data_IF_093574691328
#
_entry.id   IF_093574691328
#
_cell.length_a   1.000
_cell.length_b   1.000
_cell.length_c   1.000
_cell.angle_alpha   90.00
_cell.angle_beta   90.00
_cell.angle_gamma   90.00
#
_symmetry.space_group_name_H-M   'P 1'
#
loop_
_entity.id
_entity.type
_entity.pdbx_description
1 polymer ?
#
# COMPACT_ATOMS: atom_id res chain seq x y z
N UNK A 1 22.80 15.99 18.08
CA UNK A 1 21.79 15.31 18.63
C UNK A 1 20.86 15.70 17.11
N UNK A 2 20.32 15.32 16.53
CA UNK A 2 19.53 15.51 15.49
C UNK A 2 18.21 16.00 15.38
N UNK A 3 17.89 17.04 15.82
CA UNK A 3 16.86 17.67 16.35
C UNK A 3 15.76 16.87 15.09
N UNK A 4 14.81 16.27 15.49
CA UNK A 4 13.51 15.74 14.30
C UNK A 4 12.42 16.88 14.91
N UNK A 5 12.21 17.44 13.48
CA UNK A 5 11.33 18.48 13.02
C UNK A 5 9.63 17.78 13.47
N UNK A 6 8.61 18.17 14.57
CA UNK A 6 7.40 17.24 14.11
C UNK A 6 6.31 18.36 13.83
N UNK A 7 5.33 18.06 12.96
CA UNK A 7 4.31 18.62 13.07
C UNK A 7 3.51 18.87 14.38
N UNK A 8 2.76 20.22 14.46
CA UNK A 8 1.76 20.45 15.70
C UNK A 8 0.80 19.17 16.00
N UNK A 9 0.29 19.12 16.90
CA UNK A 9 -1.07 18.43 17.62
C UNK A 9 -2.18 18.73 16.12
N UNK A 10 -2.36 20.07 16.03
CA UNK A 10 -3.44 20.82 14.72
C UNK A 10 -3.01 20.41 13.69
N UNK A 11 -2.17 20.41 13.23
CA UNK A 11 -2.01 20.24 11.58
C UNK A 11 -1.93 18.94 11.57
N UNK A 12 -1.67 17.81 12.48
CA UNK A 12 -1.29 16.60 12.49
C UNK A 12 -2.83 16.16 12.07
N UNK A 13 -3.78 16.58 13.08
CA UNK A 13 -5.04 16.46 13.12
C UNK A 13 -5.69 17.12 11.41
N UNK A 14 -5.75 18.03 11.56
CA UNK A 14 -6.25 18.12 9.73
C UNK A 14 -6.00 17.90 9.09
N UNK A 15 -4.68 17.39 8.46
CA UNK A 15 -4.01 16.49 7.48
C UNK A 15 -4.26 14.88 7.76
N UNK A 16 -4.38 14.41 9.00
CA UNK A 16 -5.11 12.89 8.90
C UNK A 16 -6.45 12.94 8.78
N UNK A 17 -7.57 13.91 9.00
CA UNK A 17 -8.57 13.96 8.33
C UNK A 17 -9.12 14.36 7.18
N UNK A 18 -8.14 15.22 6.56
CA UNK A 18 -7.94 15.08 5.07
C UNK A 18 -7.81 13.68 3.99
N UNK A 19 -7.00 13.33 4.77
CA UNK A 19 -6.30 11.79 4.09
C UNK A 19 -7.52 10.85 4.97
N UNK A 20 -8.44 10.48 4.40
CA UNK A 20 -9.38 9.91 4.72
C UNK A 20 -8.64 8.02 4.48
N UNK A 21 -7.46 7.68 3.79
CA UNK A 21 -7.08 6.35 3.30
C UNK A 21 -5.91 5.83 3.85
N UNK A 22 -5.16 6.62 5.18
CA UNK A 22 -4.24 6.17 5.31
C UNK A 22 -4.97 5.11 6.60
N UNK A 23 -5.55 5.35 7.22
CA UNK A 23 -6.36 3.82 7.61
C UNK A 23 -7.05 2.91 7.13
N UNK A 24 -6.57 2.31 5.94
CA UNK A 24 -7.01 1.56 4.97
C UNK A 24 -5.53 0.28 4.78
N UNK A 25 -6.22 -0.69 4.53
CA UNK A 25 -5.39 -1.93 4.02
C UNK A 25 -4.92 -1.80 2.92
N UNK A 26 -4.34 -2.49 1.87
CA UNK A 26 -3.89 -2.55 0.68
C UNK A 26 -4.81 -4.76 0.41
N UNK A 27 -6.15 -4.81 -0.32
CA UNK A 27 -6.49 -5.75 -0.64
C UNK A 27 -5.55 -6.68 -1.88
N UNK A 28 -5.79 -8.30 -1.87
CA UNK A 28 -5.40 -9.26 -2.32
C UNK A 28 -5.28 -8.20 -4.03
N UNK A 29 -6.25 -8.20 -4.18
CA UNK A 29 -5.92 -7.26 -5.94
C UNK A 29 -5.60 -5.86 -6.13
N UNK A 30 -4.57 -5.79 -5.26
CA UNK A 30 -3.68 -4.28 -4.95
C UNK A 30 -4.49 -3.37 -4.72
N UNK A 31 -5.77 -2.71 -4.91
CA UNK A 31 -6.27 -2.04 -4.57
C UNK A 31 -6.15 -1.43 -2.72
N UNK A 32 -6.43 -0.31 -2.36
CA UNK A 32 -6.49 -0.22 -1.35
C UNK A 32 -8.65 -0.55 -0.56
N UNK A 33 -8.14 -1.59 0.39
CA UNK A 33 -9.09 -1.19 1.32
C UNK A 33 -10.68 -0.22 1.26
N UNK A 34 -11.99 -0.96 1.20
CA UNK A 34 -12.87 -0.38 1.17
C UNK A 34 -13.08 0.58 2.63
N UNK A 35 -12.80 -0.33 3.77
CA UNK A 35 -12.77 -0.17 5.36
C UNK A 35 -12.18 -0.37 5.71
N UNK A 36 -11.74 0.73 7.23
CA UNK A 36 -10.71 1.11 7.93
C UNK A 36 -10.37 0.08 8.84
N UNK A 37 -9.19 -0.51 8.74
CA UNK A 37 -8.66 -1.90 9.85
C UNK A 37 -8.97 -1.89 11.22
N UNK A 38 -7.88 -0.78 11.98
CA UNK A 38 -7.31 -0.60 13.12
C UNK A 38 -7.65 0.96 13.93
N UNK A 39 -7.82 0.44 14.66
CA UNK A 39 -7.88 2.00 15.56
C UNK A 39 -6.24 2.00 16.33
N UNK A 40 -5.58 3.08 16.47
CA UNK A 40 -4.47 3.15 16.73
C UNK A 40 -4.66 4.00 18.03
N UNK A 41 -3.62 3.44 18.98
CA UNK A 41 -3.66 3.89 20.61
C UNK A 41 -3.48 5.66 20.73
N UNK A 42 -2.94 6.79 19.97
CA UNK A 42 -2.55 7.59 19.95
C UNK A 42 -2.74 8.14 18.59
N UNK A 43 -2.48 9.40 18.20
CA UNK A 43 -2.52 10.26 17.30
C UNK A 43 -1.38 10.11 17.13
N UNK A 44 -1.22 9.51 15.53
CA UNK A 44 0.55 9.59 15.25
C UNK A 44 1.08 10.48 15.14
N UNK A 45 2.51 10.74 15.33
CA UNK A 45 3.65 11.72 15.51
C UNK A 45 4.19 12.19 14.27
N UNK A 46 3.55 12.75 13.35
CA UNK A 46 4.40 13.10 11.87
C UNK A 46 5.61 14.07 12.05
N UNK A 47 6.43 13.45 11.74
CA UNK A 47 8.09 13.65 11.35
C UNK A 47 8.12 14.36 9.83
N UNK A 48 8.63 15.46 10.03
CA UNK A 48 8.91 16.42 7.97
C UNK A 48 10.71 15.86 8.28
N UNK A 49 11.14 15.58 7.24
CA UNK A 49 11.93 15.23 6.49
C UNK A 49 12.58 16.72 5.97
N UNK A 50 13.89 16.77 6.90
CA UNK A 50 14.28 18.30 6.72
C UNK A 50 15.06 18.25 5.21
N UNK A 51 15.69 17.02 4.79
CA UNK A 51 17.19 17.23 3.78
C UNK A 51 16.20 15.65 2.56
N UNK A 52 15.36 16.00 2.25
CA UNK A 52 14.85 15.33 0.95
C UNK A 52 15.96 15.80 -0.46
N UNK A 53 16.91 15.24 -0.24
CA UNK A 53 18.05 15.09 -1.24
C UNK A 53 17.60 15.11 -2.41
N UNK A 54 16.82 14.79 -2.99
CA UNK A 54 16.69 13.91 -4.14
C UNK A 54 14.75 13.55 -4.74
N UNK A 55 14.46 14.92 -5.62
CA UNK A 55 13.38 14.32 -6.91
C UNK A 55 13.34 12.73 -7.02
N UNK A 56 13.41 11.55 -6.80
CA UNK A 56 13.44 10.81 -7.14
C UNK A 56 12.35 10.00 -8.50
N UNK A 57 12.76 10.14 -9.57
CA UNK A 57 12.01 9.36 -10.52
C UNK A 57 12.16 8.35 -11.10
N UNK A 58 10.55 7.12 -10.57
CA UNK A 58 11.18 6.09 -10.71
C UNK A 58 10.23 5.72 -12.23
N UNK A 59 10.73 4.42 -12.70
CA UNK A 59 10.17 3.82 -13.98
C UNK A 59 10.21 2.13 -13.83
N UNK A 60 8.65 2.47 -14.30
CA UNK A 60 8.44 0.91 -13.81
C UNK A 60 7.42 0.32 -14.84
N UNK A 61 7.86 -1.06 -15.35
CA UNK A 61 6.71 -1.49 -16.21
C UNK A 61 6.01 -2.75 -15.67
N UNK A 62 4.51 -2.15 -15.85
CA UNK A 62 3.73 -3.84 -15.58
C UNK A 62 3.27 -4.41 -16.74
N UNK A 63 2.83 -5.83 -16.13
CA UNK A 63 2.27 -6.72 -17.49
C UNK A 63 1.21 -6.95 -16.97
N UNK A 64 1.00 -6.50 -15.41
CA UNK A 64 -0.95 -7.08 -14.80
C UNK A 64 -1.28 -6.05 -14.37
N UNK A 65 -2.73 -5.70 -14.03
CA UNK A 65 -3.45 -5.03 -13.95
C UNK A 65 -3.37 -5.25 -12.21
N UNK A 66 -2.72 -6.11 -11.48
CA UNK A 66 -2.29 -6.27 -9.65
C UNK A 66 -1.09 -5.33 -9.47
N UNK A 67 -0.28 -5.79 -10.81
CA UNK A 67 1.06 -4.90 -10.26
C UNK A 67 0.63 -2.87 -10.42
N UNK A 68 -0.19 -2.75 -11.32
CA UNK A 68 -0.85 -1.29 -11.83
C UNK A 68 -1.97 -0.90 -10.69
N UNK A 69 -2.11 -1.43 -9.89
CA UNK A 69 -3.10 -1.37 -9.09
C UNK A 69 -2.32 -1.08 -7.50
N UNK A 70 -1.35 -2.14 -7.22
CA UNK A 70 -0.46 -1.68 -5.92
C UNK A 70 0.80 -0.40 -6.86
N UNK A 71 1.00 -0.12 -7.24
CA UNK A 71 1.49 1.27 -8.20
C UNK A 71 0.77 2.43 -7.51
N UNK A 72 -0.95 2.01 -8.11
CA UNK A 72 -1.73 3.57 -7.92
C UNK A 72 -2.11 3.62 -6.17
N UNK A 73 -2.09 2.72 -5.83
CA UNK A 73 -1.90 2.08 -3.81
C UNK A 73 -0.82 3.07 -3.20
N UNK A 74 -0.15 3.16 -3.92
CA UNK A 74 0.94 3.54 -3.54
C UNK A 74 2.12 2.83 -2.36
N UNK A 75 1.77 1.11 -2.77
CA UNK A 75 2.12 -0.25 -2.03
C UNK A 75 3.59 -0.19 -3.17
N UNK A 76 3.59 -0.33 -4.36
CA UNK A 76 4.67 -0.06 -5.23
C UNK A 76 5.53 1.03 -5.68
N UNK A 77 6.40 1.63 -4.98
CA UNK A 77 6.98 3.09 -5.35
C UNK A 77 8.39 2.77 -5.95
N UNK A 78 9.21 1.91 -5.42
CA UNK A 78 10.14 1.37 -5.98
C UNK A 78 10.46 0.08 -6.08
N UNK A 79 11.21 -0.55 -6.62
CA UNK A 79 11.81 -1.55 -7.11
C UNK A 79 12.98 -2.29 -5.48
N UNK A 80 13.62 -1.03 -5.13
CA UNK A 80 14.68 -1.14 -4.36
C UNK A 80 14.53 -2.06 -2.84
N UNK A 81 13.29 -2.63 -2.78
CA UNK A 81 12.87 -2.88 -1.19
C UNK A 81 12.58 -4.60 -0.99
N UNK A 82 13.91 -5.01 -1.06
CA UNK A 82 13.71 -6.51 -0.81
C UNK A 82 12.44 -7.07 0.49
N UNK A 83 12.29 -6.31 1.32
CA UNK A 83 10.97 -6.84 2.10
C UNK A 83 9.38 -6.61 1.65
N UNK A 84 9.63 -5.62 0.73
CA UNK A 84 8.13 -5.45 0.04
C UNK A 84 8.46 -6.77 -0.97
N UNK A 85 9.67 -6.72 -1.85
CA UNK A 85 8.99 -7.64 -3.05
C UNK A 85 9.03 -9.31 -2.08
N UNK A 86 10.08 -9.83 -1.33
CA UNK A 86 9.23 -10.46 -0.16
C UNK A 86 8.01 -11.05 -0.07
N UNK A 87 6.93 -9.53 0.73
CA UNK A 87 5.89 -9.90 1.31
C UNK A 87 4.61 -10.17 0.12
N UNK A 88 5.24 -9.25 -1.08
CA UNK A 88 4.41 -9.15 -2.41
C UNK A 88 4.88 -10.83 -3.06
N UNK A 89 5.61 -11.31 -3.09
CA UNK A 89 5.81 -12.51 -3.50
C UNK A 89 4.93 -13.78 -2.74
N UNK A 90 4.62 -13.39 -1.79
CA UNK A 90 3.91 -14.46 -0.76
C UNK A 90 2.52 -14.47 -1.45
N UNK A 91 1.62 -13.04 -1.46
CA UNK A 91 0.26 -12.90 -1.67
C UNK A 91 0.51 -13.13 -3.10
N UNK A 92 1.75 -13.17 -4.15
CA UNK A 92 1.02 -13.38 -5.55
C UNK A 92 0.89 -14.96 -5.23
N UNK A 93 1.59 -15.52 -4.58
CA UNK A 93 1.77 -17.24 -4.46
C UNK A 93 0.24 -17.70 -4.03
N UNK A 94 -0.32 -16.70 -2.91
CA UNK A 94 -2.01 -17.31 -2.82
C UNK A 94 -3.22 -17.02 -3.64
N UNK A 95 -3.02 -15.91 -4.16
CA UNK A 95 -4.03 -15.44 -4.93
C UNK A 95 -3.97 -15.11 -6.53
N UNK A 96 -2.87 -14.81 -7.52
CA UNK A 96 -2.79 -14.89 -8.57
C UNK A 96 -1.70 -15.78 -8.81
N UNK A 97 -0.85 -16.75 -8.53
CA UNK A 97 -0.63 -17.76 -9.39
C UNK A 97 -1.21 -18.37 -10.33
N UNK A 98 -2.39 -18.43 -10.06
CA UNK A 98 -3.04 -19.58 -11.34
C UNK A 98 -3.64 -18.74 -12.20
N UNK A 99 -3.49 -17.17 -12.03
CA UNK A 99 -3.99 -16.39 -13.09
C UNK A 99 -2.80 -15.50 -13.91
N UNK A 100 -2.43 -15.99 -14.66
CA UNK A 100 -1.79 -15.79 -15.79
C UNK A 100 -2.46 -15.04 -17.19
N UNK A 101 -3.16 -13.96 -16.86
CA UNK A 101 -4.01 -13.03 -18.09
C UNK A 101 -2.80 -12.09 -18.06
N UNK A 102 -1.79 -11.92 -19.08
CA UNK A 102 -1.43 -11.33 -19.73
C UNK A 102 -2.33 -10.11 -20.01
N UNK A 103 -1.84 -8.87 -19.63
CA UNK A 103 -2.65 -7.42 -19.88
C UNK A 103 -1.85 -6.37 -20.80
N UNK A 104 -2.23 -5.45 -20.94
CA UNK A 104 -1.56 -4.69 -21.62
C UNK A 104 -0.35 -3.97 -21.13
N UNK A 105 0.57 -4.01 -21.18
CA UNK A 105 2.20 -3.26 -20.85
C UNK A 105 1.92 -1.96 -20.41
N UNK A 106 2.21 -1.73 -19.43
CA UNK A 106 2.16 -0.49 -18.98
C UNK A 106 3.60 0.50 -18.71
N UNK A 107 3.95 1.38 -19.14
CA UNK A 107 4.99 2.39 -18.64
C UNK A 107 4.62 3.11 -17.56
N UNK A 108 5.00 3.16 -16.16
CA UNK A 108 4.80 3.60 -14.91
C UNK A 108 5.94 4.89 -15.08
N UNK A 109 5.75 6.41 -14.85
CA UNK A 109 6.77 7.12 -14.76
C UNK A 109 6.18 7.80 -13.17
N UNK A 110 7.10 7.42 -11.74
CA UNK A 110 6.26 8.31 -10.62
C UNK A 110 7.56 8.84 -10.27
N UNK A 111 7.00 10.83 -9.90
CA UNK A 111 8.06 11.15 -9.29
C UNK A 111 7.22 11.83 -7.99
N UNK A 112 8.37 11.39 -7.18
CA UNK A 112 7.81 11.63 -5.82
C UNK A 112 8.91 12.35 -5.13
N UNK A 113 8.20 13.60 -4.01
CA UNK A 113 8.93 14.34 -3.67
C UNK A 113 8.57 14.20 -1.85
N UNK A 114 9.09 13.79 -1.11
CA UNK A 114 9.27 13.02 0.09
C UNK A 114 9.10 14.61 1.36
N UNK A 115 8.08 14.66 1.92
CA UNK A 115 7.57 16.20 3.43
C UNK A 115 7.72 15.43 4.31
N UNK A 116 6.89 13.97 4.66
CA UNK A 116 6.58 13.70 6.17
C UNK A 116 6.57 12.20 6.03
N UNK A 117 6.86 11.80 7.37
CA UNK A 117 6.85 10.14 7.95
C UNK A 117 6.21 9.80 8.91
N UNK A 118 5.57 9.24 9.28
CA UNK A 118 5.05 8.50 10.47
C UNK A 118 4.20 7.04 10.23
N UNK A 119 4.35 6.81 11.38
CA UNK A 119 4.05 5.04 11.56
C UNK A 119 2.85 5.00 11.85
N UNK A 120 2.17 3.32 11.56
CA UNK A 120 0.64 3.57 12.22
C UNK A 120 0.60 2.23 12.17
N UNK A 121 2.04 1.00 13.05
CA UNK A 121 1.70 0.36 13.60
C UNK A 121 1.54 -0.14 15.47
N UNK A 122 1.22 1.58 16.04
CA UNK A 122 0.72 1.57 17.41
C UNK A 122 -0.72 0.92 17.32
N UNK A 123 -0.83 0.16 17.15
CA UNK A 123 -2.63 -0.46 17.31
C UNK A 123 -3.16 -0.76 18.47
N UNK A 124 -3.91 -0.02 18.61
CA UNK A 124 -4.74 -0.49 19.94
C UNK A 124 -5.36 -1.85 19.90
N UNK A 125 -7.13 -1.65 19.27
CA UNK A 125 -7.77 -3.04 18.43
C UNK A 125 -7.78 -2.30 16.79
N UNK A 126 -8.57 -4.15 16.49
CA UNK A 126 -9.21 -3.63 15.04
C UNK A 126 -10.76 -2.72 15.66
N UNK A 127 -10.97 -2.89 14.37
CA UNK A 127 -12.35 -1.67 14.23
C UNK A 127 -13.14 -2.83 14.42
N UNK A 128 -14.21 -2.06 15.29
CA UNK A 128 -15.62 -3.47 15.57
C UNK A 128 -16.10 -3.98 14.37
N UNK A 129 -16.05 -3.69 13.11
CA UNK A 129 -16.66 -4.15 12.14
C UNK A 129 -16.01 -5.25 11.56
N UNK A 130 -14.23 -5.09 11.76
CA UNK A 130 -13.29 -5.62 11.68
C UNK A 130 -13.61 -7.37 12.88
N UNK A 131 -13.26 -6.66 14.19
CA UNK A 131 -13.55 -7.38 15.04
C UNK A 131 -14.92 -8.41 14.93
N UNK A 132 -15.94 -7.78 14.32
CA UNK A 132 -16.99 -8.60 14.32
C UNK A 132 -16.74 -9.74 13.23
N UNK A 133 -16.29 -9.50 11.94
CA UNK A 133 -15.85 -10.19 10.82
C UNK A 133 -15.28 -11.35 11.16
N UNK A 134 -13.94 -11.34 12.28
CA UNK A 134 -12.93 -11.98 12.25
C UNK A 134 -13.41 -13.30 13.69
N UNK A 135 -14.72 -12.80 14.73
CA UNK A 135 -14.82 -13.37 15.17
C UNK A 135 -16.37 -14.17 14.70
N UNK A 136 -16.67 -14.25 13.68
CA UNK A 136 -17.48 -15.05 13.18
C UNK A 136 -17.25 -15.62 11.92
N UNK A 137 -15.84 -15.46 11.52
CA UNK A 137 -15.02 -16.78 10.73
C UNK A 137 -14.21 -17.52 11.71
N UNK A 138 -14.19 -17.04 13.10
CA UNK A 138 -13.63 -18.01 13.75
C UNK A 138 -14.74 -19.34 14.95
N UNK A 139 -15.57 -18.94 14.32
CA UNK A 139 -17.04 -19.49 14.81
C UNK A 139 -17.69 -20.34 13.73
N UNK A 140 -17.10 -20.39 12.56
CA UNK A 140 -17.64 -20.98 11.67
C UNK A 140 -16.98 -22.60 11.59
N UNK A 141 -17.36 -23.42 11.79
CA UNK A 141 -16.92 -24.87 12.36
C UNK A 141 -16.40 -25.38 10.38
N UNK A 142 -17.69 -25.24 9.25
CA UNK A 142 -16.94 -25.22 7.75
C UNK A 142 -15.80 -24.72 7.58
N UNK A 143 -14.89 -25.48 7.16
CA UNK A 143 -13.67 -24.64 6.37
C UNK A 143 -13.25 -24.18 5.52
N UNK A 144 -14.48 -24.17 4.45
CA UNK A 144 -14.61 -24.02 3.25
C UNK A 144 -15.51 -22.64 3.34
N UNK A 145 -15.98 -22.71 4.24
CA UNK A 145 -17.16 -21.43 4.27
C UNK A 145 -16.52 -20.19 4.96
N UNK A 146 -15.72 -20.75 5.93
CA UNK A 146 -14.38 -20.08 6.81
C UNK A 146 -13.68 -19.40 5.95
N UNK A 147 -13.00 -20.10 4.68
CA UNK A 147 -12.50 -19.60 3.97
C UNK A 147 -12.46 -18.46 2.66
N UNK A 148 -13.54 -18.69 2.62
CA UNK A 148 -14.68 -17.58 1.23
C UNK A 148 -14.83 -16.21 2.73
N UNK A 149 -15.21 -16.77 3.82
CA UNK A 149 -14.80 -15.34 4.55
C UNK A 149 -13.70 -14.77 4.96
N UNK A 150 -12.81 -15.25 4.84
CA UNK A 150 -11.88 -14.74 4.95
C UNK A 150 -11.10 -14.21 3.77
N UNK A 151 -11.55 -15.19 2.75
CA UNK A 151 -11.44 -13.85 1.49
C UNK A 151 -12.24 -12.88 1.30
N UNK A 152 -13.30 -12.53 1.56
CA UNK A 152 -13.96 -11.42 1.58
C UNK A 152 -13.66 -10.47 3.05
N UNK A 153 -13.01 -11.21 3.62
CA UNK A 153 -12.72 -10.26 4.87
C UNK A 153 -11.49 -9.59 4.47
N UNK A 154 -10.67 -10.20 3.78
CA UNK A 154 -9.79 -9.49 3.32
C UNK A 154 -9.60 -8.05 1.61
N UNK A 155 -10.56 -8.64 1.13
CA UNK A 155 -11.35 -7.80 0.36
C UNK A 155 -12.08 -6.57 0.88
N UNK A 156 -12.33 -6.85 1.76
CA UNK A 156 -13.09 -5.39 2.62
C UNK A 156 -12.27 -4.86 3.29
N UNK A 157 -10.97 -5.42 4.00
CA UNK A 157 -10.22 -4.46 5.05
C UNK A 157 -8.77 -4.55 4.49
N UNK A 158 -8.65 -5.35 3.64
CA UNK A 158 -7.26 -5.64 2.87
C UNK A 158 -6.90 -6.66 3.56
N UNK A 159 -5.71 -7.12 2.75
CA UNK A 159 -4.54 -8.42 3.20
C UNK A 159 -3.35 -7.54 4.21
N UNK A 160 -2.68 -6.69 3.40
CA UNK A 160 -1.37 -5.90 4.04
C UNK A 160 -1.74 -5.04 4.52
N UNK A 161 -1.37 -4.74 5.89
CA UNK A 161 -1.50 -3.33 6.84
C UNK A 161 0.19 -2.91 6.27
N UNK A 162 -0.12 -1.43 5.95
CA UNK A 162 1.45 -0.66 5.98
C UNK A 162 1.48 -0.55 7.67
N UNK A 163 3.33 -0.70 8.09
CA UNK A 163 3.68 -0.18 9.32
C UNK A 163 4.17 1.10 9.44
N UNK A 164 4.75 1.85 8.05
CA UNK A 164 4.80 3.53 8.24
C UNK A 164 4.57 3.63 6.92
N UNK A 165 4.16 5.21 7.25
CA UNK A 165 3.27 5.59 5.93
C UNK A 165 4.18 7.38 5.42
N UNK A 166 4.67 7.39 4.27
CA UNK A 166 5.35 8.69 3.11
C UNK A 166 4.20 9.41 3.15
N UNK A 167 4.31 11.30 3.59
CA UNK A 167 3.35 11.86 2.85
C UNK A 167 4.26 13.09 2.09
N UNK A 168 3.29 13.37 1.19
CA UNK A 168 4.59 14.13 0.64
C UNK A 168 3.71 14.78 -1.14
N UNK A 169 4.56 14.75 -2.50
CA UNK A 169 3.79 15.15 -3.61
C UNK A 169 4.52 13.80 -4.42
N UNK A 170 3.05 13.47 -5.17
CA UNK A 170 3.07 12.16 -5.99
C UNK A 170 2.92 12.35 -6.95
N UNK A 171 3.81 12.78 -8.37
CA UNK A 171 3.25 12.99 -9.57
C UNK A 171 3.04 11.34 -10.46
N UNK A 172 2.45 10.94 -10.39
CA UNK A 172 2.12 9.44 -11.54
C UNK A 172 1.76 8.99 -12.63
N UNK A 173 2.58 9.52 -13.70
CA UNK A 173 1.96 9.38 -15.20
C UNK A 173 1.94 8.07 -15.58
N UNK A 174 1.31 7.88 -16.65
CA UNK A 174 1.39 6.13 -17.22
C UNK A 174 1.11 6.00 -18.36
N UNK A 175 1.41 5.14 -19.35
CA UNK A 175 0.67 4.91 -20.82
C UNK A 175 1.35 3.72 -21.12
N UNK A 176 0.46 2.91 -21.90
CA UNK A 176 0.65 1.84 -22.11
C UNK A 176 1.19 1.85 -23.65
N UNK A 177 2.37 0.41 -23.79
CA UNK A 177 2.92 0.49 -25.09
C UNK A 177 2.62 -1.01 -25.93
N UNK A 178 2.95 -1.23 -27.05
CA UNK A 178 2.88 -2.65 -27.82
C UNK A 178 4.25 -3.34 -28.00
N UNK A 179 5.40 -2.47 -28.31
CA UNK A 179 6.21 -2.75 -28.57
C UNK A 179 7.76 -2.03 -28.61
N UNK A 180 9.01 -2.52 -28.20
CA UNK A 180 10.10 -1.55 -28.27
C UNK A 180 10.28 -0.25 -28.55
N UNK A 181 9.77 -0.23 -29.83
CA UNK A 181 9.99 1.56 -30.59
C UNK A 181 9.23 2.05 -29.47
N UNK A 182 7.76 1.57 -29.78
CA UNK A 182 6.47 2.66 -28.73
C UNK A 182 6.68 2.91 -27.70
N UNK A 183 7.67 1.75 -26.78
CA UNK A 183 8.50 1.90 -25.14
C UNK A 183 9.25 3.36 -25.32
N UNK A 184 9.69 3.82 -25.84
CA UNK A 184 10.92 4.70 -25.77
C UNK A 184 10.09 5.71 -26.71
N UNK A 185 9.63 5.72 -27.22
CA UNK A 185 8.63 7.03 -27.29
C UNK A 185 7.47 7.51 -26.53
N UNK A 186 6.77 6.37 -25.93
CA UNK A 186 6.03 6.74 -24.44
C UNK A 186 7.24 7.37 -23.37
N UNK A 187 8.25 6.61 -23.05
CA UNK A 187 9.25 7.07 -21.96
C UNK A 187 9.91 8.30 -22.24
N UNK A 188 9.95 9.10 -23.46
CA UNK A 188 10.06 10.03 -23.69
C UNK A 188 9.21 11.74 -23.23
N UNK A 189 7.72 10.66 -24.08
CA UNK A 189 7.03 11.70 -23.82
C UNK A 189 6.48 11.47 -22.53
N UNK A 190 6.56 10.80 -21.86
CA UNK A 190 6.49 10.90 -20.21
C UNK A 190 7.52 11.63 -19.40
N UNK A 191 9.11 11.45 -19.51
CA UNK A 191 9.52 12.38 -19.02
C UNK A 191 9.40 14.15 -19.25
N UNK A 192 9.06 13.94 -20.73
CA UNK A 192 8.96 15.52 -21.14
C UNK A 192 7.61 16.18 -20.08
N UNK A 193 6.35 15.30 -20.04
CA UNK A 193 5.28 15.69 -19.06
C UNK A 193 5.77 15.68 -17.95
N UNK A 194 6.87 15.34 -17.26
CA UNK A 194 7.11 15.32 -15.46
C UNK A 194 8.03 16.36 -15.79
N UNK A 195 9.04 16.78 -16.74
CA UNK A 195 10.04 17.91 -16.62
C UNK A 195 8.87 19.37 -16.50
N UNK A 196 7.76 19.05 -17.34
CA UNK A 196 7.02 20.05 -17.28
C UNK A 196 6.24 20.58 -16.26
N UNK A 197 5.92 19.58 -15.37
CA UNK A 197 5.31 19.22 -14.30
C UNK A 197 5.93 19.35 -12.84
N UNK A 198 7.66 19.16 -12.82
CA UNK A 198 8.41 19.22 -11.90
C UNK A 198 9.22 21.32 -12.01
N UNK A 199 8.27 21.91 -13.25
CA UNK A 199 8.63 23.53 -13.29
C UNK A 199 7.17 24.03 -12.63
N UNK A 200 6.35 23.72 -12.30
CA UNK A 200 5.20 24.13 -11.70
C UNK A 200 4.93 23.73 -10.00
N UNK A 201 5.52 22.92 -9.27
CA UNK A 201 5.77 22.39 -7.84
C UNK A 201 7.33 22.93 -7.51
N UNK A 202 7.23 24.10 -7.02
CA UNK A 202 8.91 24.50 -6.62
C UNK A 202 8.29 24.87 -4.49
N UNK A 203 7.01 24.63 -4.25
CA UNK A 203 6.97 24.39 -2.81
C UNK A 203 5.66 23.75 -2.03
N UNK A 204 6.25 22.74 -1.65
CA UNK A 204 5.61 21.37 -0.91
C UNK A 204 4.64 22.20 0.39
N UNK A 205 3.22 22.52 -0.15
CA UNK A 205 2.76 22.65 1.38
C UNK A 205 2.05 21.45 1.70
N UNK A 206 1.30 21.88 2.70
CA UNK A 206 1.18 20.72 3.75
C UNK A 206 -0.45 20.47 3.26
N UNK A 207 -1.00 21.01 2.64
CA UNK A 207 -2.22 21.09 1.98
C UNK A 207 -2.15 20.24 0.77
N UNK A 208 -0.89 20.42 -0.47
CA UNK A 208 -0.54 19.68 -1.09
C UNK A 208 -0.38 17.97 -1.39
N UNK A 209 0.27 18.03 0.50
CA UNK A 209 0.69 16.51 0.46
C UNK A 209 -0.34 15.41 0.85
N UNK A 210 0.09 14.36 -0.04
CA UNK A 210 -0.93 12.92 -0.09
C UNK A 210 -0.25 11.85 0.02
N UNK A 211 -0.55 10.54 0.62
CA UNK A 211 0.34 9.49 0.66
C UNK A 211 1.05 9.45 -0.30
N UNK A 212 2.01 8.94 -0.21
CA UNK A 212 2.96 8.80 -1.30
C UNK A 212 3.76 7.49 -1.46
N UNK A 213 3.73 7.12 -0.09
CA UNK A 213 4.45 5.76 0.14
C UNK A 213 4.01 4.91 0.99
N UNK A 214 3.58 3.66 1.05
CA UNK A 214 2.80 2.50 2.19
C UNK A 214 4.24 1.52 2.23
N UNK A 215 4.79 1.85 3.50
CA UNK A 215 6.11 1.05 3.52
C UNK A 215 5.81 0.18 5.01
N UNK A 216 6.59 -1.29 4.78
CA UNK A 216 6.54 -2.28 5.92
C UNK A 216 5.60 -3.12 5.57
N UNK A 217 5.07 -3.50 4.59
CA UNK A 217 3.80 -4.21 4.27
C UNK A 217 3.92 -5.57 4.78
N UNK A 218 2.24 -5.75 5.83
CA UNK A 218 3.03 -6.61 6.87
C UNK A 218 1.36 -7.51 6.43
N UNK A 219 1.15 -8.53 6.88
CA UNK A 219 0.19 -9.30 6.37
C UNK A 219 -0.66 -9.20 7.78
N UNK A 220 -2.17 -8.34 7.59
CA UNK A 220 -2.89 -7.56 8.31
C UNK A 220 -3.05 -8.94 9.86
N UNK A 221 -3.67 -9.96 8.96
CA UNK A 221 -3.57 -10.99 10.28
C UNK A 221 -2.54 -11.26 11.51
N UNK A 222 -1.17 -10.78 11.13
CA UNK A 222 -0.22 -10.42 11.60
C UNK A 222 -0.31 -9.41 13.37
N UNK A 223 -1.57 -8.59 13.07
CA UNK A 223 -1.76 -7.77 14.15
C UNK A 223 -2.95 -8.42 15.04
N UNK A 224 -3.56 -9.56 14.59
CA UNK A 224 -4.52 -10.22 16.14
C UNK A 224 -3.84 -10.51 16.71
N UNK A 225 -5.07 -11.06 18.19
CA UNK A 225 -4.56 -11.36 19.15
C UNK A 225 -4.73 -13.02 18.59
N UNK A 226 -3.89 -13.88 19.49
CA UNK A 226 -3.84 -15.02 19.42
C UNK A 226 -5.45 -15.22 20.46
N UNK A 227 -6.27 -16.30 19.51
CA UNK A 227 -5.86 -17.42 18.66
C UNK A 227 -6.03 -17.27 17.57
N UNK A 228 -6.46 -16.09 16.70
CA UNK A 228 -6.97 -15.80 15.72
C UNK A 228 -6.35 -15.82 14.37
N UNK A 229 -5.08 -15.09 15.26
CA UNK A 229 -3.33 -15.31 14.01
C UNK A 229 -3.24 -16.43 13.74
N UNK A 230 -3.14 -17.54 14.26
CA UNK A 230 -2.61 -19.08 14.57
C UNK A 230 -3.76 -19.30 13.81
N UNK A 231 -5.10 -19.37 13.73
CA UNK A 231 -5.81 -19.85 13.25
C UNK A 231 -5.66 -19.47 11.34
N UNK A 232 -5.67 -18.03 11.32
CA UNK A 232 -5.66 -17.94 9.21
C UNK A 232 -4.04 -18.54 9.08
N UNK A 233 -3.28 -18.28 10.03
CA UNK A 233 -2.22 -19.06 9.69
C UNK A 233 -1.89 -20.33 8.84
N UNK A 234 -2.93 -21.63 10.20
CA UNK A 234 -3.08 -22.86 9.80
C UNK A 234 -3.83 -22.71 8.53
N UNK A 235 -4.89 -22.12 8.56
CA UNK A 235 -5.92 -21.92 7.31
C UNK A 235 -5.66 -21.58 5.86
N UNK A 236 -4.03 -20.58 5.48
CA UNK A 236 -3.20 -20.19 4.74
C UNK A 236 -2.57 -21.68 4.30
N UNK A 237 -1.66 -21.93 5.32
CA UNK A 237 -0.77 -23.20 5.59
C UNK A 237 -1.21 -24.43 4.62
N UNK A 238 -2.35 -24.68 5.19
CA UNK A 238 -3.30 -26.01 4.29
C UNK A 238 -3.86 -25.80 3.26
N UNK A 239 -4.01 -24.68 2.50
CA UNK A 239 -4.00 -23.94 1.10
C UNK A 239 -2.67 -24.44 -0.04
N UNK A 240 -1.13 -23.57 0.88
CA UNK A 240 -0.21 -24.03 0.15
C UNK A 240 -0.10 -25.30 -0.06
N UNK A 241 -0.03 -26.22 0.76
CA UNK A 241 0.34 -28.10 0.14
C UNK A 241 -0.36 -28.78 -0.76
N UNK A 242 -1.81 -27.87 -0.49
CA UNK A 242 -2.21 -28.86 -1.86
C UNK A 242 -2.10 -27.78 -3.18
N UNK A 243 -1.37 -26.78 -3.20
CA UNK A 243 -1.20 -26.46 -4.14
C UNK A 243 0.41 -26.72 -4.96
N UNK A 244 1.39 -27.54 -4.31
CA UNK A 244 2.57 -28.20 -4.18
C UNK A 244 1.87 -29.94 -3.96
#
# INVERSE_FOLDING_TARGET
MSDYEYLTTEDTQQLLERLNDWRKGICPNGLLATERCFVLKKIPKIRKIINNLDDVTTEIVSESIWIDHLIKSSAITTMNDDSLIQSLSQLYVLFHSANTLKTQTILHSIQLDKYAVFNVDDILRPTESLETAIQGIFHQSDTSIRWALLLSLWDKFGYFWPRKIILGYKNHLCQSFRNTNDFYHVLNSLKDQQLKAAKVHRVLSLDDCTIIARLDLTPLHDFFPEPYKSMINEMIQSKYIQIS
#
